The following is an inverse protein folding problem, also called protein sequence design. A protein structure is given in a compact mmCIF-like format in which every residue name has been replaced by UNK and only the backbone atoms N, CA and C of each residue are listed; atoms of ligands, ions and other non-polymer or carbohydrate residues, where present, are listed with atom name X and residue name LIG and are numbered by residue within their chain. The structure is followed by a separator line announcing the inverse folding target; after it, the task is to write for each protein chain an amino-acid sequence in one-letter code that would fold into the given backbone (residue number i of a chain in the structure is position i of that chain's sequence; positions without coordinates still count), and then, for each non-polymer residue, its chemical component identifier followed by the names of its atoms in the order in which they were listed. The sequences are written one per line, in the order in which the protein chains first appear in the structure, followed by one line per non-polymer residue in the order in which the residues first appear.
data_IF_339553509348
#
_entry.id   IF_339553509348
#
_cell.length_a   1.000
_cell.length_b   1.000
_cell.length_c   1.000
_cell.angle_alpha   90.00
_cell.angle_beta   90.00
_cell.angle_gamma   90.00
#
_symmetry.space_group_name_H-M   'P 1'
#
loop_
_entity.id
_entity.type
_entity.pdbx_description
1 polymer ?
#
# COMPACT_ATOMS: atom_id res chain seq x y z
N UNK A 1 52.51 -25.38 -10.68
CA UNK A 1 51.14 -26.24 -10.68
C UNK A 1 50.77 -25.99 -9.19
N UNK A 2 49.85 -25.43 -8.99
CA UNK A 2 48.63 -25.88 -7.87
C UNK A 2 47.27 -24.91 -8.57
N UNK A 3 46.06 -25.61 -9.11
CA UNK A 3 45.03 -24.72 -9.17
C UNK A 3 43.85 -25.14 -7.95
N UNK A 4 43.91 -23.71 -7.17
CA UNK A 4 42.75 -23.93 -6.13
C UNK A 4 41.69 -23.27 -7.11
N UNK A 5 40.25 -23.94 -7.04
CA UNK A 5 39.13 -24.28 -7.50
C UNK A 5 38.18 -23.45 -6.52
N UNK A 6 37.62 -22.24 -6.42
CA UNK A 6 36.80 -21.88 -5.81
C UNK A 6 35.11 -21.88 -6.33
N UNK A 7 34.44 -22.81 -6.00
CA UNK A 7 33.11 -23.57 -6.65
C UNK A 7 31.77 -22.02 -5.84
N UNK A 8 31.53 -21.21 -6.58
CA UNK A 8 31.10 -20.33 -6.03
C UNK A 8 29.30 -21.05 -5.85
N UNK A 9 28.86 -21.32 -4.63
CA UNK A 9 27.79 -21.57 -4.39
C UNK A 9 26.73 -20.50 -4.48
N UNK A 10 25.39 -20.54 -5.81
CA UNK A 10 23.95 -20.02 -5.73
C UNK A 10 23.38 -19.88 -4.56
N UNK A 11 23.56 -19.42 -3.68
CA UNK A 11 22.51 -19.64 -2.54
C UNK A 11 20.89 -18.70 -3.14
N UNK A 12 20.32 -19.97 -3.45
CA UNK A 12 18.68 -19.21 -3.44
C UNK A 12 18.20 -18.82 -2.20
N UNK A 13 17.90 -17.06 -2.04
CA UNK A 13 17.39 -16.84 -1.42
C UNK A 13 15.78 -16.56 -1.07
N UNK A 14 15.17 -17.72 -1.12
CA UNK A 14 13.73 -17.14 -0.97
C UNK A 14 13.10 -16.56 0.33
N UNK A 15 12.70 -15.18 -0.11
CA UNK A 15 12.16 -14.38 0.84
C UNK A 15 10.88 -15.32 1.58
N UNK A 16 10.14 -16.22 2.45
CA UNK A 16 8.97 -15.87 2.94
C UNK A 16 8.65 -14.25 3.83
N UNK A 17 8.26 -13.70 3.57
CA UNK A 17 7.85 -12.55 4.28
C UNK A 17 6.04 -12.89 5.03
N UNK A 18 6.03 -13.39 6.15
CA UNK A 18 4.77 -13.45 7.00
C UNK A 18 5.48 -13.29 8.43
N UNK A 19 5.80 -12.77 8.87
CA UNK A 19 6.24 -12.26 10.53
C UNK A 19 5.08 -12.09 11.01
N UNK A 20 3.73 -12.99 11.85
CA UNK A 20 3.51 -12.51 13.07
C UNK A 20 4.50 -12.42 14.17
N UNK A 21 4.18 -11.29 14.65
CA UNK A 21 4.64 -11.26 16.18
C UNK A 21 3.85 -11.07 17.16
N UNK A 22 3.67 -12.08 17.61
CA UNK A 22 2.47 -12.16 18.83
C UNK A 22 3.45 -11.87 19.99
N UNK A 23 3.67 -10.83 20.63
CA UNK A 23 4.26 -10.14 21.85
C UNK A 23 3.12 -10.47 22.99
N UNK A 24 2.84 -11.47 23.59
CA UNK A 24 2.39 -11.44 24.87
C UNK A 24 3.41 -11.53 26.18
N UNK A 25 3.80 -10.38 26.80
CA UNK A 25 5.13 -10.18 28.04
C UNK A 25 5.64 -9.01 27.77
N UNK A 26 5.65 -8.00 28.92
CA UNK A 26 6.41 -6.84 29.17
C UNK A 26 6.91 -6.01 28.54
N UNK A 27 5.59 -4.83 28.88
CA UNK A 27 6.00 -3.04 29.20
C UNK A 27 7.50 -3.00 28.71
N UNK A 28 6.82 -2.23 27.39
CA UNK A 28 7.55 -0.82 26.61
C UNK A 28 6.46 -1.01 25.21
N UNK A 29 5.77 0.05 25.46
CA UNK A 29 5.57 0.87 24.58
C UNK A 29 6.04 0.62 22.83
N UNK A 30 6.30 -0.23 22.21
CA UNK A 30 7.08 -0.15 21.05
C UNK A 30 5.88 -0.41 19.76
N UNK A 31 6.07 0.58 19.16
CA UNK A 31 5.26 0.90 18.46
C UNK A 31 5.64 -0.14 16.90
N UNK A 32 4.26 -1.01 16.78
CA UNK A 32 4.49 -1.95 15.69
C UNK A 32 3.65 -1.23 14.59
N UNK A 33 4.31 -1.10 13.51
CA UNK A 33 3.88 -0.70 12.44
C UNK A 33 3.46 -1.83 11.52
N UNK A 34 2.33 -2.06 10.46
CA UNK A 34 2.52 -3.33 9.49
C UNK A 34 2.71 -2.49 8.39
N UNK A 35 3.77 -3.20 7.85
CA UNK A 35 4.47 -2.82 6.74
C UNK A 35 4.14 -3.47 5.61
N UNK A 36 3.09 -3.24 4.44
CA UNK A 36 3.31 -3.96 3.30
C UNK A 36 4.05 -3.42 1.77
N UNK A 37 5.06 -4.02 1.53
CA UNK A 37 5.32 -3.55 0.75
C UNK A 37 4.95 -4.47 -0.89
N UNK A 38 4.99 -3.78 -1.54
CA UNK A 38 4.20 -4.10 -3.32
C UNK A 38 5.52 -4.17 -4.07
N UNK A 39 5.53 -5.25 -4.55
CA UNK A 39 6.23 -5.48 -5.80
C UNK A 39 5.87 -6.47 -6.61
N UNK A 40 6.66 -6.75 -7.76
CA UNK A 40 5.82 -7.72 -9.21
C UNK A 40 7.23 -8.38 -9.40
N UNK A 41 6.94 -9.85 -8.97
CA UNK A 41 8.32 -11.03 -9.51
C UNK A 41 7.29 -11.66 -11.16
N UNK A 42 7.82 -11.64 -12.00
CA UNK A 42 8.01 -12.06 -12.92
C UNK A 42 8.55 -13.86 -12.73
N UNK A 43 7.59 -14.58 -12.86
CA UNK A 43 7.25 -16.06 -13.18
C UNK A 43 7.35 -16.43 -14.19
N UNK A 44 8.14 -17.23 -14.75
CA UNK A 44 8.42 -17.62 -15.86
C UNK A 44 7.93 -19.18 -15.99
N UNK A 45 7.36 -20.23 -16.47
CA UNK A 45 7.14 -21.40 -16.49
C UNK A 45 7.40 -22.69 -16.04
N UNK A 46 6.87 -23.40 -15.06
CA UNK A 46 7.10 -24.88 -14.83
C UNK A 46 5.79 -25.86 -15.11
N UNK A 47 6.19 -27.16 -16.13
CA UNK A 47 4.95 -28.34 -16.19
C UNK A 47 4.39 -29.07 -15.73
N UNK A 48 3.51 -29.55 -16.41
CA UNK A 48 2.36 -30.76 -15.51
C UNK A 48 3.06 -31.61 -15.46
N UNK A 49 3.30 -32.20 -14.60
CA UNK A 49 3.43 -34.06 -14.58
C UNK A 49 2.17 -34.41 -13.65
N UNK A 50 1.59 -35.23 -14.63
CA UNK A 50 0.27 -36.54 -14.35
C UNK A 50 1.13 -37.54 -13.14
N UNK A 51 0.32 -37.86 -11.97
CA UNK A 51 0.47 -39.03 -10.71
C UNK A 51 -0.58 -39.60 -10.59
N UNK A 52 -1.33 -40.76 -11.28
CA UNK A 52 -1.81 -41.75 -11.03
C UNK A 52 -1.76 -42.50 -9.86
N UNK A 53 -2.44 -42.44 -8.30
CA UNK A 53 -2.23 -43.18 -7.51
C UNK A 53 -3.32 -43.57 -7.13
N UNK A 54 -3.48 -45.01 -6.37
CA UNK A 54 -4.89 -46.14 -6.77
C UNK A 54 -5.43 -45.42 -5.02
N UNK A 55 -7.12 -45.93 -5.66
CA UNK A 55 -7.73 -45.95 -4.58
C UNK A 55 -7.97 -47.52 -3.32
N UNK A 56 -7.13 -47.24 -2.25
CA UNK A 56 -7.37 -48.28 -1.13
C UNK A 56 -8.28 -47.96 -0.05
N UNK A 57 -9.62 -48.56 0.16
CA UNK A 57 -10.64 -47.99 1.24
C UNK A 57 -10.16 -48.75 2.12
N UNK A 58 -10.31 -47.50 2.93
CA UNK A 58 -10.47 -47.83 4.64
C UNK A 58 -11.14 -47.16 5.42
N UNK A 59 -11.78 -48.36 6.30
CA UNK A 59 -13.37 -48.26 7.19
C UNK A 59 -13.44 -47.25 8.06
N UNK A 60 -14.60 -46.17 8.07
CA UNK A 60 -14.61 -45.39 8.63
C UNK A 60 -14.46 -44.93 10.02
N UNK A 61 -13.35 -44.37 10.67
CA UNK A 61 -13.45 -44.24 12.41
C UNK A 61 -14.38 -42.86 12.54
N UNK A 62 -15.16 -43.31 13.02
CA UNK A 62 -16.19 -42.35 13.91
C UNK A 62 -15.72 -41.07 14.49
N UNK A 63 -15.65 -40.47 14.26
CA UNK A 63 -15.04 -39.05 14.87
C UNK A 63 -16.05 -38.63 16.15
N UNK A 64 -15.32 -37.69 17.56
CA UNK A 64 -16.81 -37.32 18.39
C UNK A 64 -17.37 -36.28 17.80
N UNK A 65 -18.79 -36.21 17.82
CA UNK A 65 -19.68 -35.27 17.26
C UNK A 65 -19.55 -34.18 18.40
N UNK A 66 -18.34 -33.33 18.53
CA UNK A 66 -18.81 -31.67 19.26
C UNK A 66 -17.34 -31.16 18.97
N UNK A 67 -17.32 -31.04 17.43
CA UNK A 67 -16.54 -29.48 16.45
C UNK A 67 -17.72 -28.52 17.06
N UNK A 68 -17.23 -27.93 18.10
CA UNK A 68 -17.82 -26.55 18.34
C UNK A 68 -16.95 -25.19 16.64
N UNK A 69 -18.27 -25.03 16.08
CA UNK A 69 -17.90 -24.55 14.34
C UNK A 69 -17.29 -22.91 15.31
N UNK A 70 -15.66 -22.58 15.59
CA UNK A 70 -15.48 -21.33 15.71
C UNK A 70 -15.24 -21.23 14.30
N UNK A 71 -16.14 -21.34 13.18
CA UNK A 71 -16.14 -20.58 11.86
C UNK A 71 -15.83 -19.10 12.20
N UNK A 72 -14.88 -18.67 12.49
CA UNK A 72 -14.62 -17.18 12.78
C UNK A 72 -15.62 -16.78 10.98
N UNK A 73 -16.76 -15.90 11.37
CA UNK A 73 -17.11 -14.90 10.53
C UNK A 73 -16.75 -14.16 9.45
N UNK A 74 -16.04 -15.19 8.95
CA UNK A 74 -15.55 -13.93 7.57
C UNK A 74 -16.96 -13.80 6.78
N UNK A 75 -17.65 -12.81 7.08
CA UNK A 75 -18.69 -11.90 6.51
C UNK A 75 -17.93 -11.23 5.04
N UNK A 76 -17.10 -11.19 4.86
CA UNK A 76 -15.96 -11.19 3.91
C UNK A 76 -14.68 -11.99 3.38
N UNK A 77 -14.61 -12.51 2.02
CA UNK A 77 -13.54 -13.26 1.56
C UNK A 77 -12.98 -11.98 0.91
N UNK A 78 -11.26 -11.89 1.40
CA UNK A 78 -10.27 -11.79 0.52
C UNK A 78 -10.85 -11.49 -0.83
N UNK A 79 -11.10 -12.68 -1.72
CA UNK A 79 -11.22 -12.63 -2.95
C UNK A 79 -12.77 -11.81 -3.37
N UNK A 80 -13.67 -12.16 -2.88
CA UNK A 80 -15.09 -10.95 -2.83
C UNK A 80 -14.26 -9.43 -2.95
N UNK A 81 -13.26 -9.05 -1.82
CA UNK A 81 -13.33 -7.99 -1.17
C UNK A 81 -12.04 -7.13 -2.62
N UNK A 82 -11.03 -8.22 -3.47
CA UNK A 82 -10.53 -7.90 -4.03
C UNK A 82 -11.23 -7.32 -5.45
N UNK A 83 -12.07 -8.62 -6.03
CA UNK A 83 -12.82 -8.28 -7.10
C UNK A 83 -13.42 -6.90 -6.86
N UNK A 84 -14.07 -6.88 -5.50
CA UNK A 84 -14.88 -5.26 -5.58
C UNK A 84 -14.06 -3.95 -5.63
N UNK A 85 -12.43 -4.14 -4.42
CA UNK A 85 -11.65 -3.15 -4.94
C UNK A 85 -11.15 -2.67 -6.21
N UNK A 86 -10.57 -3.99 -7.00
CA UNK A 86 -11.03 -3.77 -8.96
C UNK A 86 -12.05 -2.89 -9.10
N UNK A 87 -12.98 -3.46 -9.04
CA UNK A 87 -14.47 -2.83 -9.55
C UNK A 87 -14.35 -1.67 -9.27
N UNK A 88 -14.22 -1.23 -8.62
CA UNK A 88 -14.64 0.64 -7.80
C UNK A 88 -12.93 1.35 -8.76
N UNK A 89 -11.90 0.65 -8.09
CA UNK A 89 -10.85 0.97 -9.38
C UNK A 89 -11.37 1.28 -11.14
N UNK A 90 -11.48 0.37 -11.04
CA UNK A 90 -11.88 -0.04 -13.09
C UNK A 90 -12.95 1.08 -13.16
N UNK A 91 -13.94 1.45 -12.45
CA UNK A 91 -14.86 2.04 -13.03
C UNK A 91 -14.54 3.44 -13.98
N UNK A 92 -13.61 3.74 -13.29
CA UNK A 92 -13.38 5.37 -13.22
C UNK A 92 -11.85 5.26 -14.22
N UNK A 93 -11.06 4.32 -14.02
CA UNK A 93 -9.85 3.86 -15.03
C UNK A 93 -8.77 5.31 -14.61
N UNK A 94 -9.20 5.69 -13.19
CA UNK A 94 -8.21 7.40 -13.07
C UNK A 94 -7.09 6.53 -11.97
N UNK A 95 -7.15 5.38 -12.15
CA UNK A 95 -5.71 5.12 -11.11
C UNK A 95 -5.73 3.68 -11.71
N UNK A 96 -3.86 3.58 -11.56
CA UNK A 96 -3.56 2.15 -12.29
C UNK A 96 -3.14 0.91 -11.36
N UNK A 97 -3.24 0.88 -10.38
CA UNK A 97 -3.42 -0.17 -9.48
C UNK A 97 -4.03 -1.21 -9.59
N UNK A 98 -4.86 -1.25 -10.59
CA UNK A 98 -5.75 -2.25 -11.13
C UNK A 98 -5.43 -2.25 -12.49
N UNK A 99 -4.94 -1.63 -13.28
CA UNK A 99 -4.85 -1.92 -14.76
C UNK A 99 -3.26 -1.84 -15.29
N UNK A 100 -2.35 -0.82 -14.61
CA UNK A 100 -1.16 -1.61 -14.77
C UNK A 100 -0.49 -2.25 -13.34
N UNK A 101 -1.22 -2.40 -12.47
CA UNK A 101 -0.56 -2.91 -10.89
C UNK A 101 -1.77 -4.44 -10.67
N UNK A 102 -1.72 -4.72 -9.96
CA UNK A 102 -2.25 -6.18 -9.52
C UNK A 102 -2.78 -5.83 -7.87
N UNK A 103 -2.71 -4.55 -7.41
CA UNK A 103 -2.82 -4.44 -6.30
C UNK A 103 -4.41 -4.86 -5.64
N UNK A 104 -5.25 -5.05 -6.14
CA UNK A 104 -6.24 -5.77 -5.79
C UNK A 104 -6.51 -6.51 -4.75
N UNK A 105 -5.63 -7.49 -4.19
CA UNK A 105 -5.59 -8.92 -3.50
C UNK A 105 -4.91 -8.04 -2.24
N UNK A 106 -3.90 -7.66 -2.60
CA UNK A 106 -3.26 -6.94 -1.25
C UNK A 106 -3.50 -5.58 -0.86
N UNK A 107 -4.58 -4.87 -1.64
CA UNK A 107 -5.33 -4.17 -0.85
C UNK A 107 -6.35 -4.07 0.33
N UNK A 108 -7.11 -5.22 -0.82
CA UNK A 108 -8.06 -6.04 0.15
C UNK A 108 -7.39 -6.51 1.66
N UNK A 109 -6.76 -7.64 1.62
CA UNK A 109 -5.95 -8.42 2.65
C UNK A 109 -5.89 -7.27 4.02
N UNK A 110 -5.09 -5.79 3.43
CA UNK A 110 -4.65 -4.88 4.28
C UNK A 110 -5.67 -4.20 5.07
N UNK A 111 -7.03 -3.72 4.26
CA UNK A 111 -7.46 -2.69 4.37
C UNK A 111 -9.01 -3.35 4.84
N UNK A 112 -8.99 -4.61 5.35
CA UNK A 112 -10.06 -5.40 6.08
C UNK A 112 -10.23 -4.96 6.86
N UNK A 113 -9.29 -4.70 7.92
CA UNK A 113 -9.75 -4.36 9.37
C UNK A 113 -10.05 -3.21 9.63
N UNK A 114 -9.86 -2.03 8.53
CA UNK A 114 -10.64 -0.97 9.14
C UNK A 114 -11.96 -0.77 7.62
N UNK A 115 -12.19 -1.72 6.89
CA UNK A 115 -13.22 -1.90 6.88
C UNK A 115 -14.68 -2.24 7.07
N UNK A 116 -14.52 -3.41 8.41
CA UNK A 116 -15.07 -4.18 9.04
C UNK A 116 -14.96 -3.55 10.21
N UNK A 117 -13.58 -2.46 10.53
CA UNK A 117 -14.42 -1.72 11.94
C UNK A 117 -15.45 -1.23 11.79
N UNK A 118 -16.31 -1.19 13.18
CA UNK A 118 -17.27 -0.25 13.50
C UNK A 118 -16.63 1.32 14.34
N UNK A 119 -15.33 1.24 14.17
CA UNK A 119 -14.86 2.69 14.91
C UNK A 119 -14.46 2.98 13.75
N UNK A 120 -14.83 4.35 13.26
CA UNK A 120 -14.23 5.51 12.39
C UNK A 120 -13.05 5.31 11.99
N UNK A 121 -11.76 5.32 10.89
CA UNK A 121 -10.66 5.68 10.59
C UNK A 121 -10.25 6.60 9.98
N UNK A 122 -9.22 7.03 9.83
CA UNK A 122 -8.33 8.21 9.20
C UNK A 122 -6.78 7.58 8.12
N UNK A 123 -7.40 7.75 6.62
CA UNK A 123 -6.54 7.38 5.75
C UNK A 123 -5.89 8.53 5.02
N UNK A 124 -5.01 9.11 5.38
CA UNK A 124 -3.59 9.95 4.28
C UNK A 124 -2.91 9.00 2.78
N UNK A 125 -3.67 9.40 1.68
CA UNK A 125 -2.70 8.90 0.23
C UNK A 125 -2.09 9.91 0.33
N UNK A 126 -0.49 9.77 -0.07
CA UNK A 126 0.19 10.84 -0.43
C UNK A 126 0.01 10.56 -2.11
N UNK A 127 -0.37 11.54 -2.66
CA UNK A 127 -0.46 11.66 -4.45
C UNK A 127 -1.97 11.34 -4.69
N UNK A 128 -2.43 12.72 -4.55
CA UNK A 128 -4.16 13.08 -5.75
C UNK A 128 -4.17 12.52 -7.54
N UNK A 129 -2.47 11.81 -7.76
CA UNK A 129 -2.73 11.66 -9.27
C UNK A 129 -2.23 13.31 -10.37
N UNK A 130 -1.92 13.96 -8.94
CA UNK A 130 -2.08 15.83 -10.45
C UNK A 130 -1.22 15.78 -11.16
N UNK A 131 -0.04 14.82 -11.21
CA UNK A 131 0.54 14.75 -12.70
C UNK A 131 0.51 13.51 -13.62
N UNK A 132 -0.79 12.43 -12.76
CA UNK A 132 -1.81 11.24 -14.13
C UNK A 132 -2.04 12.61 -14.86
N UNK A 133 -1.30 12.04 -16.56
CA UNK A 133 -2.10 12.40 -18.13
C UNK A 133 -3.42 12.32 -18.04
N UNK A 134 -3.87 11.12 -17.42
CA UNK A 134 -5.26 11.12 -18.16
C UNK A 134 -6.43 11.72 -17.15
N UNK A 135 -6.27 12.04 -15.86
CA UNK A 135 -7.06 12.40 -14.79
C UNK A 135 -6.50 12.14 -13.53
N UNK A 136 -7.10 13.21 -12.29
CA UNK A 136 -6.78 13.05 -11.19
C UNK A 136 -7.91 12.28 -10.15
N UNK A 137 -7.57 12.11 -8.95
CA UNK A 137 -8.86 11.68 -7.73
C UNK A 137 -9.13 10.15 -8.21
N UNK A 138 -8.05 8.78 -8.90
CA UNK A 138 -7.71 7.71 -8.67
C UNK A 138 -8.33 7.29 -7.20
N UNK A 139 -7.52 7.55 -6.13
CA UNK A 139 -7.43 7.00 -5.36
C UNK A 139 -8.76 7.24 -3.98
N UNK A 140 -9.19 8.35 -3.93
CA UNK A 140 -10.44 8.65 -3.47
C UNK A 140 -11.64 8.28 -3.94
N UNK A 141 -11.73 8.20 -5.34
CA UNK A 141 -12.88 6.78 -6.32
C UNK A 141 -13.21 5.46 -5.93
N UNK A 142 -11.57 5.32 -5.24
CA UNK A 142 -11.20 3.67 -5.22
C UNK A 142 -11.79 3.57 -3.58
N UNK A 143 -10.72 4.14 -2.56
CA UNK A 143 -10.68 4.13 -0.84
C UNK A 143 -11.88 4.52 -0.38
N UNK A 144 -12.50 5.53 -0.53
CA UNK A 144 -13.94 6.28 -0.41
C UNK A 144 -14.79 5.00 -0.33
N UNK A 145 -15.65 5.01 -1.72
CA UNK A 145 -16.30 3.84 -1.57
C UNK A 145 -16.04 2.54 -1.02
N UNK A 146 -14.67 2.25 -1.16
CA UNK A 146 -14.13 0.67 -0.14
C UNK A 146 -14.02 0.45 1.05
N UNK A 147 -13.73 1.83 1.68
CA UNK A 147 -13.77 2.22 3.17
C UNK A 147 -14.88 2.92 3.74
N UNK A 148 -16.14 2.50 3.68
CA UNK A 148 -17.14 3.87 3.86
C UNK A 148 -17.23 4.32 5.50
N UNK A 149 -16.29 3.81 6.24
CA UNK A 149 -16.12 4.38 7.30
C UNK A 149 -14.65 5.55 7.82
N UNK A 150 -14.12 5.46 6.27
CA UNK A 150 -12.58 6.18 6.80
C UNK A 150 -12.97 7.09 5.95
N UNK A 151 -12.49 8.36 7.07
CA UNK A 151 -12.18 9.73 6.42
C UNK A 151 -10.97 9.61 5.59
N UNK A 152 -10.72 10.06 4.20
CA UNK A 152 -9.99 10.06 3.30
C UNK A 152 -9.32 11.81 3.35
N UNK A 153 -7.98 11.72 3.44
CA UNK A 153 -7.41 12.87 3.08
C UNK A 153 -5.98 12.69 2.37
N UNK A 154 -5.98 13.69 1.47
CA UNK A 154 -4.75 13.67 0.73
C UNK A 154 -3.70 14.58 0.70
N UNK A 155 -2.40 14.16 0.65
CA UNK A 155 -0.98 14.89 0.70
C UNK A 155 -0.51 15.45 -0.83
N UNK A 156 -0.65 16.46 -1.47
CA UNK A 156 -0.56 16.87 -2.98
C UNK A 156 0.47 17.95 -3.27
N UNK A 157 1.46 17.50 -3.67
CA UNK A 157 2.49 18.69 -4.44
C UNK A 157 1.79 20.18 -4.76
N UNK A 158 0.51 19.76 -5.92
CA UNK A 158 0.04 21.06 -6.30
C UNK A 158 -1.77 20.52 -6.67
N UNK A 159 -2.41 20.83 -5.19
CA UNK A 159 -3.59 20.39 -5.40
C UNK A 159 -4.36 21.58 -7.11
N UNK A 160 -3.47 22.05 -7.08
CA UNK A 160 -4.11 23.36 -8.57
C UNK A 160 -4.18 22.53 -9.75
N UNK A 161 -3.25 21.90 -9.82
CA UNK A 161 -2.85 21.12 -11.02
C UNK A 161 -3.69 19.89 -10.92
N UNK A 162 -4.18 19.38 -10.66
CA UNK A 162 -5.56 18.54 -10.47
C UNK A 162 -6.92 19.13 -10.87
N UNK A 163 -6.88 20.54 -10.19
CA UNK A 163 -8.03 21.50 -10.12
C UNK A 163 -8.93 21.45 -11.94
N UNK A 164 -7.21 21.18 -13.18
CA UNK A 164 -7.82 21.51 -14.47
C UNK A 164 -8.20 20.39 -15.00
N UNK A 165 -8.34 18.96 -13.98
CA UNK A 165 -8.64 18.04 -14.62
C UNK A 165 -10.24 17.25 -13.95
N UNK A 166 -10.33 18.14 -12.87
CA UNK A 166 -12.12 17.92 -12.26
C UNK A 166 -12.91 18.49 -13.32
N UNK A 167 -12.99 19.06 -14.27
CA UNK A 167 -13.93 19.53 -15.51
C UNK A 167 -13.85 18.37 -16.25
N UNK A 168 -12.53 18.16 -16.57
CA UNK A 168 -12.48 17.60 -17.62
C UNK A 168 -12.82 15.71 -17.37
N UNK A 169 -13.14 15.32 -16.07
CA UNK A 169 -13.44 14.06 -15.91
C UNK A 169 -14.75 14.04 -15.12
N UNK A 170 -15.15 15.03 -15.43
CA UNK A 170 -16.94 15.20 -14.58
C UNK A 170 -16.66 14.86 -13.02
N UNK A 171 -16.02 15.65 -12.49
CA UNK A 171 -15.86 15.22 -10.99
C UNK A 171 -16.99 15.62 -10.13
N UNK A 172 -17.55 14.89 -9.57
CA UNK A 172 -18.59 15.78 -8.97
C UNK A 172 -18.34 17.00 -8.05
N UNK A 173 -19.19 18.29 -7.96
CA UNK A 173 -18.65 19.06 -6.70
C UNK A 173 -18.35 18.95 -5.75
N UNK A 174 -19.14 17.88 -5.08
CA UNK A 174 -19.41 17.64 -3.81
C UNK A 174 -18.05 16.55 -3.27
N UNK A 175 -17.20 15.84 -4.11
CA UNK A 175 -16.08 15.22 -4.05
C UNK A 175 -15.21 16.24 -4.11
N UNK A 176 -15.47 16.91 -5.47
CA UNK A 176 -13.87 18.56 -5.55
C UNK A 176 -13.95 19.09 -4.36
N UNK A 177 -15.27 19.75 -3.57
CA UNK A 177 -15.15 19.92 -2.39
C UNK A 177 -14.68 18.97 -1.06
N UNK A 178 -15.18 18.42 -1.44
CA UNK A 178 -14.53 17.33 0.43
C UNK A 178 -13.15 17.11 -0.38
N UNK A 179 -12.74 17.38 -0.71
CA UNK A 179 -11.43 17.16 -1.66
C UNK A 179 -10.24 18.24 -0.91
N UNK A 180 -11.14 19.69 -1.36
CA UNK A 180 -10.27 20.59 -0.95
C UNK A 180 -10.41 21.00 0.44
N UNK A 181 -11.50 20.45 1.23
CA UNK A 181 -11.61 20.21 2.66
C UNK A 181 -10.67 19.56 3.61
N UNK A 182 -10.25 17.86 2.76
CA UNK A 182 -9.28 17.17 3.25
C UNK A 182 -7.99 17.42 2.95
N UNK A 183 -7.22 18.25 1.88
CA UNK A 183 -6.35 18.10 1.45
C UNK A 183 -5.78 19.02 2.09
N UNK A 184 -4.06 18.08 2.09
CA UNK A 184 -2.88 19.10 2.19
C UNK A 184 -1.96 19.34 1.06
N UNK A 185 -0.90 20.42 1.46
CA UNK A 185 -0.58 21.33 0.32
C UNK A 185 1.17 20.99 0.40
N UNK A 186 1.86 20.63 -0.27
CA UNK A 186 3.49 20.84 -0.59
C UNK A 186 3.73 19.37 -0.62
N UNK A 187 5.24 19.48 -0.31
CA UNK A 187 6.41 17.88 -0.56
C UNK A 187 5.51 17.49 0.29
N UNK A 188 5.90 15.45 0.01
CA UNK A 188 5.34 14.58 1.04
C UNK A 188 6.99 14.61 1.99
N UNK A 189 7.55 15.32 1.15
CA UNK A 189 9.61 15.06 1.54
C UNK A 189 10.22 16.10 2.09
N UNK A 190 9.08 17.00 2.98
CA UNK A 190 8.98 18.00 3.61
C UNK A 190 8.42 17.67 5.11
N UNK A 191 9.55 18.01 6.12
CA UNK A 191 9.10 17.88 7.74
C UNK A 191 7.96 18.81 8.25
N UNK A 192 8.21 20.00 7.64
CA UNK A 192 7.31 21.16 8.24
C UNK A 192 6.05 20.82 7.92
N UNK A 193 5.92 20.08 6.48
CA UNK A 193 4.69 20.16 5.29
C UNK A 193 3.88 18.67 6.08
N UNK A 194 4.47 17.74 6.54
CA UNK A 194 3.80 16.21 6.88
C UNK A 194 3.53 16.34 8.23
N UNK A 195 4.42 17.50 8.80
CA UNK A 195 4.07 17.67 10.66
C UNK A 195 2.85 18.31 10.55
N UNK A 196 2.69 19.69 9.60
CA UNK A 196 1.50 20.41 10.00
C UNK A 196 0.26 19.40 9.26
N UNK A 197 0.33 18.73 8.29
CA UNK A 197 -0.48 18.15 7.60
C UNK A 197 -1.38 17.05 8.66
N UNK A 198 0.00 16.01 9.44
CA UNK A 198 -0.63 15.31 10.53
C UNK A 198 -1.29 15.90 11.51
N UNK A 199 -0.77 17.45 12.21
CA UNK A 199 -1.81 18.16 12.98
C UNK A 199 -2.67 18.48 12.66
N UNK A 200 -3.26 18.60 11.50
CA UNK A 200 -4.58 19.26 11.15
C UNK A 200 -5.61 17.96 11.18
N UNK A 201 -5.05 16.88 10.60
CA UNK A 201 -6.09 15.68 10.13
C UNK A 201 -5.49 14.39 10.92
N UNK A 202 -4.75 14.05 11.40
CA UNK A 202 -3.99 13.19 12.12
C UNK A 202 -4.55 12.40 13.81
N UNK A 203 -3.89 12.11 14.16
CA UNK A 203 -2.88 10.85 13.90
C UNK A 203 -4.00 9.79 13.17
N UNK A 204 -3.20 9.43 12.13
CA UNK A 204 -3.76 8.46 11.10
C UNK A 204 -3.87 7.23 11.17
N UNK A 205 -4.36 6.39 10.83
CA UNK A 205 -4.89 4.73 11.04
C UNK A 205 -4.14 3.85 9.63
N UNK A 206 -4.05 4.71 8.86
CA UNK A 206 -3.47 4.29 7.21
C UNK A 206 -3.10 5.27 6.85
N UNK A 207 -1.67 5.16 5.99
CA UNK A 207 -0.74 6.33 4.77
C UNK A 207 -0.72 5.09 4.18
N UNK A 208 -0.62 5.93 2.78
CA UNK A 208 -0.60 5.32 1.50
C UNK A 208 0.28 6.33 1.03
N UNK A 209 1.59 5.96 0.30
CA UNK A 209 3.02 6.56 -0.09
C UNK A 209 2.47 6.17 -1.68
N UNK A 210 1.82 6.87 -2.23
CA UNK A 210 1.49 6.94 -3.62
C UNK A 210 2.04 7.91 -4.74
N UNK A 211 3.51 8.97 -3.81
CA UNK A 211 3.73 9.95 -4.30
C UNK A 211 4.47 9.87 -5.58
N UNK A 212 6.10 10.45 -5.55
CA UNK A 212 6.58 11.00 -6.23
C UNK A 212 7.16 9.50 -6.83
N UNK A 213 7.68 8.08 -6.58
CA UNK A 213 8.42 7.38 -6.61
C UNK A 213 9.52 7.40 -6.48
N UNK A 214 10.19 8.98 -6.23
CA UNK A 214 11.74 9.00 -6.02
C UNK A 214 11.99 8.64 -4.60
N UNK A 215 13.29 7.32 -4.65
CA UNK A 215 13.31 6.63 -3.80
C UNK A 215 14.04 7.52 -2.14
N UNK A 216 14.47 8.73 -2.74
CA UNK A 216 14.68 9.70 -1.51
C UNK A 216 13.65 10.42 -0.80
N UNK A 217 12.35 10.20 -1.43
CA UNK A 217 10.82 10.73 -0.71
C UNK A 217 9.90 9.28 -0.76
N UNK A 218 10.30 8.11 -1.42
CA UNK A 218 9.83 7.46 -0.54
C UNK A 218 10.70 6.90 0.64
N UNK A 219 12.06 7.06 1.11
CA UNK A 219 13.10 6.42 1.82
C UNK A 219 12.91 7.95 3.24
N UNK A 220 12.20 9.20 2.57
CA UNK A 220 11.93 10.24 3.79
C UNK A 220 10.74 9.76 4.56
N UNK A 221 9.89 9.21 3.29
CA UNK A 221 8.16 8.93 4.33
C UNK A 221 8.15 7.47 4.81
N UNK A 222 9.02 6.58 4.43
CA UNK A 222 9.18 5.46 4.98
C UNK A 222 9.98 5.31 6.97
N UNK A 223 11.09 6.49 6.56
CA UNK A 223 11.34 6.98 8.13
C UNK A 223 11.16 7.74 8.37
N UNK A 224 10.24 8.42 8.55
CA UNK A 224 9.28 9.84 8.92
C UNK A 224 7.75 8.77 9.24
N UNK A 225 7.04 8.58 8.66
CA UNK A 225 6.01 7.65 9.15
C UNK A 225 6.14 6.73 10.32
N UNK A 226 7.34 6.06 10.19
CA UNK A 226 7.65 4.85 10.89
C UNK A 226 7.86 5.68 12.76
N UNK A 227 8.31 6.63 12.86
CA UNK A 227 8.14 7.19 13.90
C UNK A 227 7.81 8.34 14.18
N UNK A 228 6.97 8.34 12.98
CA UNK A 228 6.08 9.71 13.39
C UNK A 228 4.57 9.51 14.61
N UNK A 229 4.09 10.36 15.05
CA UNK A 229 3.20 10.26 16.01
C UNK A 229 1.59 10.73 15.00
N UNK A 230 1.84 11.04 13.96
CA UNK A 230 1.05 11.38 13.15
C UNK A 230 0.51 10.14 12.66
N UNK A 231 1.16 9.17 12.83
CA UNK A 231 0.82 7.42 12.61
C UNK A 231 0.05 6.86 13.82
N UNK A 232 -1.37 6.17 13.92
CA UNK A 232 -1.37 5.84 15.37
C UNK A 232 -0.43 4.39 15.30
N UNK A 233 -0.16 3.98 16.77
CA UNK A 233 0.26 2.50 16.98
C UNK A 233 -0.41 1.43 16.29
N UNK A 234 -0.02 0.71 15.67
CA UNK A 234 -0.66 -0.48 15.01
C UNK A 234 -1.26 -0.35 13.60
N UNK A 235 -1.35 1.03 13.10
CA UNK A 235 -1.69 2.05 11.99
C UNK A 235 -0.48 1.21 10.88
N UNK A 236 -1.17 1.42 9.60
CA UNK A 236 -0.33 0.93 8.13
C UNK A 236 0.28 2.09 7.50
N UNK A 237 1.16 1.44 7.17
CA UNK A 237 2.17 2.37 6.55
C UNK A 237 2.25 1.35 5.05
N UNK A 238 1.40 1.82 4.00
CA UNK A 238 1.77 1.34 2.48
C UNK A 238 2.76 1.77 1.89
N UNK A 239 3.53 1.55 0.87
CA UNK A 239 4.65 2.51 0.05
C UNK A 239 4.08 1.56 -1.54
N UNK A 240 3.77 2.16 -2.30
CA UNK A 240 3.30 1.67 -3.67
C UNK A 240 4.86 2.27 -4.64
N UNK A 241 4.63 1.31 -6.02
CA UNK A 241 5.87 1.29 -6.76
C UNK A 241 7.31 1.24 -6.68
N UNK A 242 7.68 0.65 -5.60
CA UNK A 242 8.64 0.39 -5.02
C UNK A 242 9.76 -0.32 -6.63
N UNK A 243 9.31 -0.97 -7.63
CA UNK A 243 9.59 -1.20 -8.78
C UNK A 243 10.60 0.15 -9.44
N UNK A 244 9.95 1.54 -9.23
CA UNK A 244 10.36 2.21 -9.84
C UNK A 244 11.84 3.15 -9.45
N UNK A 245 12.57 2.27 -8.43
CA UNK A 245 13.61 2.86 -7.50
C UNK A 245 14.53 2.51 -8.42
N UNK A 246 14.56 1.47 -9.14
CA UNK A 246 15.53 1.04 -9.67
C UNK A 246 15.91 1.61 -10.85
N UNK A 247 15.03 2.50 -11.28
CA UNK A 247 15.48 3.11 -12.50
C UNK A 247 16.66 4.55 -12.06
N UNK A 248 17.79 4.65 -13.34
CA UNK A 248 18.55 5.64 -13.01
C UNK A 248 18.37 7.21 -12.77
N UNK A 249 17.00 7.69 -13.11
CA UNK A 249 16.32 8.61 -13.24
C UNK A 249 15.95 8.97 -11.79
N UNK A 250 15.61 7.38 -10.89
CA UNK A 250 14.43 7.63 -9.27
C UNK A 250 15.42 7.22 -8.24
N UNK A 251 16.63 6.31 -8.63
CA UNK A 251 17.25 5.66 -7.66
C UNK A 251 17.76 6.37 -6.60
N UNK A 252 18.30 7.74 -6.52
CA UNK A 252 19.09 8.71 -5.52
C UNK A 252 17.60 8.79 -4.54
N UNK A 253 18.68 8.25 -3.21
CA UNK A 253 18.45 7.66 -1.75
C UNK A 253 18.29 9.07 -0.98
N UNK A 254 17.66 9.14 -0.02
CA UNK A 254 17.77 10.21 1.23
C UNK A 254 19.09 10.22 1.33
N UNK A 255 19.90 9.25 1.55
CA UNK A 255 21.41 9.55 1.72
C UNK A 255 22.17 9.93 0.43
N UNK A 256 22.05 10.07 -0.13
CA UNK A 256 22.95 10.78 -1.60
C UNK A 256 22.86 12.10 -1.28
N UNK A 257 22.00 13.11 -0.33
CA UNK A 257 21.42 14.48 -0.30
C UNK A 257 22.74 15.10 0.30
N UNK A 258 22.87 15.78 -1.10
CA UNK A 258 23.68 16.73 -1.29
C UNK A 258 23.32 18.09 -2.02
N UNK A 259 22.97 18.84 -0.53
CA UNK A 259 22.49 20.01 -0.68
C UNK A 259 22.55 20.87 -1.92
N UNK A 260 24.10 20.90 -2.41
CA UNK A 260 24.62 21.79 -3.25
C UNK A 260 23.69 21.60 -4.65
N UNK A 261 23.39 20.37 -5.07
CA UNK A 261 23.03 19.95 -6.52
C UNK A 261 21.81 20.08 -6.73
N UNK A 262 20.81 20.28 -6.20
CA UNK A 262 19.18 20.34 -6.67
C UNK A 262 18.78 21.65 -7.16
N UNK A 263 18.19 21.17 -8.50
CA UNK A 263 17.55 22.32 -9.54
C UNK A 263 16.37 21.75 -9.00
N UNK A 264 14.72 22.35 -8.80
CA UNK A 264 13.12 21.53 -7.88
C UNK A 264 12.85 21.22 -9.13
N UNK A 265 13.10 20.68 -10.22
CA UNK A 265 12.12 19.96 -11.43
C UNK A 265 12.05 18.89 -11.13
N UNK A 266 11.04 18.10 -10.91
CA UNK A 266 10.69 16.86 -11.25
C UNK A 266 10.78 16.21 -12.84
N UNK A 267 11.44 15.40 -12.78
CA UNK A 267 11.55 15.38 -14.73
C UNK A 267 9.92 14.91 -15.16
N UNK A 268 9.91 14.98 -16.17
CA UNK A 268 8.69 14.97 -17.28
C UNK A 268 8.05 13.87 -17.49
#
# INVERSE_FOLDING_TARGET
MEHKSRTLAFGTITFFLGLFVHSSLLGSNKQAVVMTVMNEEATSVLSSHSYRDSLTMMTPVTAPTTVESHLAHWNYSVVHDALEFQSLTMRTKCSDKCIAHRYQEIYARTLIPFRESTQPSKLLEIGLGCHYHKCSLGGPMTFMPFLPRTTYHTLELNVSACKAKYDANHVPVELSRYIDEHACHGSSADVAVVNACSAKFGPFDVVIDDGSHMLKHTSFSFLFWLKSPGLVPGGYLIIEDLQVTSWPDWQSSALDYDAEKHDVRQPA
#
